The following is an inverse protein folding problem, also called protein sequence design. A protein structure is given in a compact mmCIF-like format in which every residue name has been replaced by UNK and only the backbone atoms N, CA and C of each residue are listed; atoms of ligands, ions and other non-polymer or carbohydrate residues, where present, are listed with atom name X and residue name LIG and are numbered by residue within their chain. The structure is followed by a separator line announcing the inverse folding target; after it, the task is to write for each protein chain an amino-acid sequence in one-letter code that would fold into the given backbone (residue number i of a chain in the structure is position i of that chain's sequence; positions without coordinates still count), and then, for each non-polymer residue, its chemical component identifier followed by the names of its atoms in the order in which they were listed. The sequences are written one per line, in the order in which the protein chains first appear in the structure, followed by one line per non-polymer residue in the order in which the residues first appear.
data_IF_166295759661
#
_entry.id   IF_166295759661
#
_cell.length_a   1.000
_cell.length_b   1.000
_cell.length_c   1.000
_cell.angle_alpha   90.00
_cell.angle_beta   90.00
_cell.angle_gamma   90.00
#
_symmetry.space_group_name_H-M   'P 1'
#
loop_
_entity.id
_entity.type
_entity.pdbx_description
1 polymer ?
#
# COMPACT_ATOMS: atom_id res chain seq x y z
N UNK A 1 -22.68 -53.34 11.33
CA UNK A 1 -21.54 -52.40 11.31
C UNK A 1 -20.28 -51.69 10.64
N UNK A 2 -19.81 -52.67 9.21
CA UNK A 2 -19.56 -51.75 8.47
C UNK A 2 -19.77 -50.96 7.59
N UNK A 3 -21.06 -50.61 7.21
CA UNK A 3 -21.78 -49.32 6.51
C UNK A 3 -21.59 -48.37 7.69
N UNK A 4 -21.57 -48.15 8.64
CA UNK A 4 -21.23 -47.37 9.81
C UNK A 4 -20.05 -46.78 9.58
N UNK A 5 -19.16 -47.11 9.59
CA UNK A 5 -17.69 -46.98 9.75
C UNK A 5 -17.32 -46.35 8.05
N UNK A 6 -17.53 -47.15 7.20
CA UNK A 6 -17.54 -45.78 5.78
C UNK A 6 -18.15 -44.71 5.64
N UNK A 7 -19.03 -44.64 6.46
CA UNK A 7 -19.59 -42.88 6.07
C UNK A 7 -18.93 -42.05 7.40
N UNK A 8 -18.37 -42.44 8.57
CA UNK A 8 -17.66 -41.76 9.54
C UNK A 8 -16.47 -41.55 9.10
N UNK A 9 -15.43 -42.43 7.97
CA UNK A 9 -14.43 -41.83 7.37
C UNK A 9 -14.63 -41.41 6.25
N UNK A 10 -15.34 -41.33 5.41
CA UNK A 10 -15.86 -40.47 4.49
C UNK A 10 -16.55 -38.86 4.91
N UNK A 11 -16.88 -38.62 6.02
CA UNK A 11 -17.29 -37.45 6.70
C UNK A 11 -16.01 -36.91 7.23
N UNK A 12 -15.30 -37.93 7.63
CA UNK A 12 -13.91 -37.49 8.16
C UNK A 12 -13.10 -36.52 7.37
N UNK A 13 -13.27 -37.48 6.30
CA UNK A 13 -11.86 -37.07 4.68
C UNK A 13 -12.33 -35.66 4.42
N UNK A 14 -14.19 -35.41 4.65
CA UNK A 14 -14.50 -34.54 3.83
C UNK A 14 -14.42 -33.16 4.84
N UNK A 15 -14.33 -33.41 6.03
CA UNK A 15 -13.82 -32.06 7.03
C UNK A 15 -11.97 -31.47 7.01
N UNK A 16 -11.40 -33.10 6.52
CA UNK A 16 -10.29 -32.35 6.22
C UNK A 16 -9.64 -31.23 4.84
N UNK A 17 -10.77 -31.76 4.19
CA UNK A 17 -10.43 -31.15 2.82
C UNK A 17 -11.21 -29.54 2.78
N UNK A 18 -11.16 -28.98 3.73
CA UNK A 18 -11.88 -27.19 4.54
C UNK A 18 -10.40 -26.54 4.56
N UNK A 19 -10.19 -27.13 3.09
CA UNK A 19 -8.88 -25.72 3.23
C UNK A 19 -9.01 -24.55 3.99
N UNK A 20 -7.96 -23.97 4.58
CA UNK A 20 -7.76 -22.88 5.39
C UNK A 20 -7.64 -21.58 3.91
N UNK A 21 -9.01 -20.74 3.84
CA UNK A 21 -8.77 -20.13 3.74
C UNK A 21 -7.93 -19.17 3.68
N UNK A 22 -6.83 -18.67 2.63
CA UNK A 22 -5.80 -18.01 3.30
C UNK A 22 -6.02 -16.68 3.10
N UNK A 23 -6.33 -15.76 4.15
CA UNK A 23 -6.83 -14.32 4.54
C UNK A 23 -6.06 -13.50 3.19
N UNK A 24 -6.89 -12.65 2.11
CA UNK A 24 -5.73 -12.29 1.23
C UNK A 24 -5.56 -10.91 2.17
N UNK A 25 -4.56 -10.62 1.86
CA UNK A 25 -3.98 -9.32 1.88
C UNK A 25 -3.80 -8.11 1.47
N UNK A 26 -4.82 -7.40 1.91
CA UNK A 26 -5.35 -6.10 0.95
C UNK A 26 -4.24 -4.90 1.08
N UNK A 27 -3.19 -4.67 0.12
CA UNK A 27 -2.29 -3.61 -0.08
C UNK A 27 -3.55 -2.39 -0.93
N UNK A 28 -3.13 -1.35 0.00
CA UNK A 28 -3.98 -0.18 -0.82
C UNK A 28 -2.93 0.82 -1.09
N UNK A 29 -2.67 1.21 -2.21
CA UNK A 29 -1.41 2.28 -2.96
C UNK A 29 -1.92 3.68 -3.27
N UNK A 30 -1.81 4.62 -2.12
CA UNK A 30 -2.15 6.07 -2.50
C UNK A 30 -2.24 6.31 -3.92
N UNK A 31 -1.11 6.35 -4.99
CA UNK A 31 -0.94 7.40 -5.97
C UNK A 31 -0.54 5.93 -7.09
N UNK A 32 -1.14 6.27 -8.16
CA UNK A 32 -0.43 5.58 -9.58
C UNK A 32 0.82 5.44 -9.52
N UNK A 33 1.97 6.27 -9.20
CA UNK A 33 3.34 5.75 -9.34
C UNK A 33 3.57 4.40 -8.51
N UNK A 34 2.76 4.61 -7.24
CA UNK A 34 3.20 3.92 -6.08
C UNK A 34 2.73 2.32 -6.41
N UNK A 35 1.31 2.67 -6.69
CA UNK A 35 0.97 1.52 -6.83
C UNK A 35 1.20 0.70 -8.24
N UNK A 36 1.62 1.08 -9.30
CA UNK A 36 2.68 0.38 -10.48
C UNK A 36 3.73 -0.17 -9.38
N UNK A 37 4.70 0.66 -8.86
CA UNK A 37 5.79 -0.31 -8.31
C UNK A 37 4.99 -1.22 -7.44
N UNK A 38 4.37 -1.03 -5.77
CA UNK A 38 3.78 -2.20 -5.66
C UNK A 38 2.74 -3.63 -6.34
N UNK A 39 2.29 -3.18 -7.26
CA UNK A 39 1.57 -4.34 -8.10
C UNK A 39 3.03 -5.15 -9.01
N UNK A 40 3.96 -4.66 -9.20
CA UNK A 40 4.89 -4.87 -9.87
C UNK A 40 6.16 -5.99 -8.87
N UNK A 41 6.00 -5.73 -7.72
CA UNK A 41 7.02 -6.18 -6.40
C UNK A 41 5.83 -7.57 -5.90
N UNK A 42 4.57 -7.45 -6.18
CA UNK A 42 3.97 -8.10 -5.71
C UNK A 42 3.31 -9.21 -6.86
N UNK A 43 3.29 -9.07 -7.92
CA UNK A 43 2.60 -10.05 -9.30
C UNK A 43 2.82 -11.32 -9.25
N UNK A 44 3.97 -11.66 -8.10
CA UNK A 44 4.21 -13.26 -7.86
C UNK A 44 4.15 -13.87 -6.53
N UNK A 45 3.43 -12.97 -5.59
CA UNK A 45 3.11 -13.11 -4.31
C UNK A 45 1.73 -13.75 -3.98
N UNK A 46 1.37 -15.02 -3.80
CA UNK A 46 -0.11 -15.25 -3.88
C UNK A 46 -0.91 -14.93 -2.50
N UNK A 47 -2.23 -14.86 -2.75
CA UNK A 47 -3.07 -13.96 -1.67
C UNK A 47 -2.83 -12.71 -1.56
N UNK A 48 -2.25 -12.07 -2.17
CA UNK A 48 -1.97 -10.06 -1.95
C UNK A 48 -2.71 -9.68 -3.25
N UNK A 49 -3.75 -8.77 -2.83
CA UNK A 49 -4.40 -7.91 -3.89
C UNK A 49 -4.06 -6.48 -3.61
N UNK A 50 -3.73 -6.03 -4.59
CA UNK A 50 -3.18 -4.38 -4.43
C UNK A 50 -4.62 -3.64 -5.23
N UNK A 51 -4.72 -2.55 -4.45
CA UNK A 51 -5.59 -1.33 -4.95
C UNK A 51 -5.17 0.01 -5.27
N UNK A 52 -5.77 0.54 -6.07
CA UNK A 52 -5.09 2.28 -6.03
C UNK A 52 -6.17 3.10 -5.26
N UNK A 53 -5.74 3.92 -4.59
CA UNK A 53 -6.51 4.51 -3.62
C UNK A 53 -6.74 5.82 -4.68
N UNK A 54 -6.29 6.63 -4.60
CA UNK A 54 -6.58 7.92 -5.62
C UNK A 54 -7.19 7.46 -7.41
N UNK A 55 -8.00 7.67 -7.95
CA UNK A 55 -8.31 7.42 -9.53
C UNK A 55 -6.84 8.25 -10.57
N UNK A 56 -6.39 7.36 -11.32
CA UNK A 56 -4.97 7.79 -12.06
C UNK A 56 -5.55 9.09 -12.46
N UNK A 57 -6.37 9.33 -12.95
CA UNK A 57 -6.84 10.49 -13.55
C UNK A 57 -7.43 12.18 -12.30
N UNK A 58 -6.74 11.85 -11.45
CA UNK A 58 -7.24 12.39 -10.21
C UNK A 58 -6.73 14.07 -10.03
N UNK A 59 -5.42 13.98 -11.19
CA UNK A 59 -4.23 15.55 -11.04
C UNK A 59 -3.73 15.50 -9.97
N UNK A 60 -3.66 16.31 -9.35
CA UNK A 60 -2.61 16.70 -8.52
C UNK A 60 -3.01 16.35 -6.69
N UNK A 61 -2.42 15.26 -6.58
CA UNK A 61 -2.66 14.60 -5.28
C UNK A 61 -2.77 15.66 -3.64
N UNK A 62 -2.04 16.64 -3.81
CA UNK A 62 -2.05 17.70 -2.63
C UNK A 62 -3.43 18.21 -2.58
N UNK A 63 -4.46 18.40 -3.58
CA UNK A 63 -5.65 19.15 -3.48
C UNK A 63 -6.52 17.95 -4.03
N UNK A 64 -6.64 16.96 -3.45
CA UNK A 64 -7.12 15.73 -3.06
C UNK A 64 -8.24 15.57 -2.41
N UNK A 65 -9.49 15.86 -2.51
CA UNK A 65 -10.54 15.54 -1.21
C UNK A 65 -11.48 13.82 -1.25
N UNK A 66 -10.64 13.26 -0.26
CA UNK A 66 -11.52 12.03 -0.02
C UNK A 66 -13.01 12.11 -0.29
N UNK A 67 -13.22 10.69 -0.79
CA UNK A 67 -14.29 10.45 -1.17
C UNK A 67 -14.56 9.27 0.14
N UNK A 68 -16.21 9.36 -0.41
CA UNK A 68 -16.47 7.86 0.96
C UNK A 68 -15.99 6.51 0.25
N UNK A 69 -15.95 6.35 -1.32
CA UNK A 69 -15.10 5.15 -1.92
C UNK A 69 -13.69 5.19 -1.09
N UNK A 70 -13.05 5.78 -1.12
CA UNK A 70 -11.52 6.01 -0.60
C UNK A 70 -11.64 5.66 0.44
N UNK A 71 -12.35 6.50 1.49
CA UNK A 71 -12.45 5.82 3.07
C UNK A 71 -13.19 4.24 3.28
N UNK A 72 -13.60 3.56 2.14
CA UNK A 72 -14.31 2.34 2.37
C UNK A 72 -12.87 1.33 1.89
N UNK A 73 -12.14 1.38 1.01
CA UNK A 73 -10.89 0.92 0.60
C UNK A 73 -10.07 1.32 1.53
N UNK A 74 -9.95 2.31 2.25
CA UNK A 74 -8.88 2.74 3.88
C UNK A 74 -9.36 1.92 4.79
N UNK A 75 -10.58 1.59 5.06
CA UNK A 75 -11.22 1.08 6.40
C UNK A 75 -11.08 -0.70 5.62
N UNK A 76 -11.19 -1.31 5.00
CA UNK A 76 -10.57 -2.81 4.28
C UNK A 76 -9.57 -2.78 3.96
N UNK A 77 -8.13 -1.99 3.85
CA UNK A 77 -6.79 -2.59 3.49
C UNK A 77 -6.19 -2.82 5.23
N UNK A 78 -5.60 -3.71 4.60
CA UNK A 78 -4.06 -3.95 5.78
C UNK A 78 -3.00 -3.63 5.72
N UNK A 79 -2.51 -3.09 4.74
CA UNK A 79 -1.53 -2.69 4.53
C UNK A 79 -1.79 -1.34 3.53
N UNK A 80 -1.08 0.36 4.17
CA UNK A 80 -1.16 1.44 3.29
C UNK A 80 0.29 1.80 2.95
N UNK A 81 0.40 2.10 1.42
CA UNK A 81 1.56 2.20 0.75
C UNK A 81 1.46 4.04 0.37
N UNK A 82 1.81 4.73 0.92
CA UNK A 82 2.23 6.14 1.14
C UNK A 82 3.80 6.47 -0.19
N UNK A 83 3.51 7.01 -0.64
CA UNK A 83 4.84 7.94 -1.33
C UNK A 83 5.68 8.40 -0.82
N UNK A 84 5.33 9.12 0.69
CA UNK A 84 5.90 9.93 1.66
C UNK A 84 6.61 11.57 1.02
N UNK A 85 7.22 12.20 2.14
CA UNK A 85 7.36 12.85 1.82
C UNK A 85 6.24 14.13 2.10
N UNK A 86 5.37 13.87 2.90
CA UNK A 86 4.51 14.67 2.68
C UNK A 86 2.99 14.96 2.01
N UNK A 87 3.26 14.06 0.63
CA UNK A 87 2.52 14.09 -0.71
C UNK A 87 0.93 13.98 -0.28
N UNK A 88 0.95 13.06 0.67
CA UNK A 88 -0.43 12.46 0.68
C UNK A 88 -0.70 13.04 2.28
N UNK A 89 -0.43 14.13 2.39
CA UNK A 89 -1.16 15.39 3.73
C UNK A 89 -2.71 15.53 3.71
N UNK A 90 -3.38 15.26 2.65
CA UNK A 90 -5.28 15.08 2.37
C UNK A 90 -5.40 13.76 3.18
N UNK A 91 -4.71 13.09 3.56
CA UNK A 91 -5.25 11.97 4.39
C UNK A 91 -5.03 11.80 5.85
N UNK A 92 -4.41 13.04 6.40
CA UNK A 92 -4.71 13.75 7.82
C UNK A 92 -3.92 12.63 8.62
N UNK A 93 -4.37 11.94 9.43
CA UNK A 93 -4.18 10.64 9.70
C UNK A 93 -4.91 9.26 9.60
N UNK A 94 -4.18 8.60 8.86
CA UNK A 94 -4.97 7.08 8.27
C UNK A 94 -5.04 5.92 9.01
N UNK A 95 -4.13 5.80 10.29
CA UNK A 95 -4.47 4.57 11.44
C UNK A 95 -5.74 5.70 11.96
N UNK A 96 -6.19 7.00 12.17
CA UNK A 96 -7.41 7.08 13.03
C UNK A 96 -8.26 6.67 12.24
N UNK A 97 -8.23 7.05 11.12
CA UNK A 97 -9.31 6.62 10.03
C UNK A 97 -9.75 4.83 9.47
N UNK A 98 -8.76 4.10 9.98
CA UNK A 98 -8.71 2.64 9.82
C UNK A 98 -9.78 1.78 10.83
N UNK A 99 -10.52 1.15 10.48
CA UNK A 99 -11.60 0.20 11.43
C UNK A 99 -10.77 -0.71 11.84
N UNK A 100 -9.50 -1.07 11.32
CA UNK A 100 -8.75 -2.36 11.95
C UNK A 100 -6.88 -1.58 12.47
N UNK A 101 -6.16 -2.60 12.21
CA UNK A 101 -4.74 -2.50 12.57
C UNK A 101 -4.20 -1.98 11.39
N UNK A 102 -3.79 -1.16 10.77
CA UNK A 102 -3.48 -0.52 9.65
C UNK A 102 -1.95 -0.52 9.57
N UNK A 103 -1.21 -1.28 8.88
CA UNK A 103 0.25 -1.36 8.36
C UNK A 103 0.82 0.17 7.40
N UNK A 104 1.71 0.92 8.41
CA UNK A 104 1.76 1.73 7.09
C UNK A 104 3.26 1.91 6.63
N UNK A 105 3.17 1.64 5.07
CA UNK A 105 4.69 1.95 4.84
C UNK A 105 4.59 3.34 3.69
N UNK A 106 6.12 3.47 4.41
CA UNK A 106 6.90 4.92 3.65
C UNK A 106 7.47 4.73 2.79
N UNK A 107 7.24 5.10 1.23
CA UNK A 107 8.00 4.52 -0.19
C UNK A 107 9.57 5.50 0.37
N UNK A 108 9.63 6.27 0.98
CA UNK A 108 10.85 7.59 0.79
C UNK A 108 11.73 7.23 2.28
N UNK A 109 11.05 6.13 2.59
CA UNK A 109 12.08 6.04 4.13
C UNK A 109 13.25 5.23 3.54
N UNK A 110 14.60 5.51 3.64
CA UNK A 110 16.07 5.69 3.61
C UNK A 110 16.18 6.18 2.10
N UNK A 111 15.19 6.76 1.45
CA UNK A 111 16.03 7.57 -0.26
C UNK A 111 16.66 8.26 0.47
N UNK A 112 18.21 8.01 -0.20
CA UNK A 112 19.52 8.98 -0.23
C UNK A 112 19.15 9.96 -1.48
N UNK A 113 19.71 11.11 -1.24
CA UNK A 113 20.07 12.71 -2.60
C UNK A 113 18.88 13.06 -2.84
N UNK A 114 17.14 13.46 -1.71
CA UNK A 114 16.51 14.07 -2.00
C UNK A 114 16.77 15.53 -2.42
N UNK A 115 16.11 15.81 -3.31
CA UNK A 115 16.05 17.10 -3.11
C UNK A 115 15.40 18.46 -2.32
N UNK A 116 15.33 19.74 -2.04
CA UNK A 116 14.77 20.83 -1.69
C UNK A 116 13.72 20.88 -2.90
N UNK A 117 12.91 21.23 -1.90
CA UNK A 117 11.73 22.28 -3.29
C UNK A 117 12.09 23.29 -3.61
N UNK A 118 12.08 23.99 -4.55
CA UNK A 118 12.35 24.83 -5.26
C UNK A 118 11.90 26.38 -4.86
N UNK A 119 11.88 27.22 -5.14
CA UNK A 119 11.01 28.21 -4.52
C UNK A 119 10.19 28.69 -5.97
N UNK A 120 10.54 28.06 -7.00
CA UNK A 120 9.98 27.92 -8.24
C UNK A 120 8.36 27.07 -8.42
N UNK A 121 8.69 25.66 -7.16
CA UNK A 121 8.04 24.75 -6.49
C UNK A 121 6.78 25.51 -5.88
N UNK A 122 7.65 25.85 -4.81
CA UNK A 122 6.50 26.54 -4.33
C UNK A 122 5.68 27.77 -4.48
N UNK A 123 6.31 28.44 -5.38
CA UNK A 123 5.57 29.34 -5.88
C UNK A 123 3.77 29.05 -6.63
N UNK A 124 3.84 27.91 -6.96
CA UNK A 124 2.45 27.27 -7.57
C UNK A 124 1.78 26.71 -6.51
N UNK A 125 1.97 26.68 -5.68
CA UNK A 125 1.48 26.36 -4.18
C UNK A 125 1.34 26.85 -3.05
N UNK A 126 0.58 28.15 -3.58
CA UNK A 126 0.05 29.41 -2.76
C UNK A 126 -1.92 29.04 -2.02
N UNK A 127 -2.35 27.83 -2.00
CA UNK A 127 -3.17 27.30 -1.57
C UNK A 127 -2.72 26.64 -0.14
N UNK A 128 -2.80 27.76 1.17
CA UNK A 128 -2.92 27.47 2.38
C UNK A 128 -2.30 26.59 2.90
N UNK A 129 -0.93 26.50 3.61
CA UNK A 129 -0.43 25.87 4.73
C UNK A 129 -0.02 24.57 5.16
N UNK A 130 0.54 23.87 3.71
CA UNK A 130 1.04 22.67 4.03
C UNK A 130 2.35 23.13 3.35
N UNK A 131 3.25 23.38 4.53
CA UNK A 131 4.72 22.84 4.26
C UNK A 131 5.29 21.55 4.46
N UNK A 132 5.12 21.00 3.55
CA UNK A 132 6.19 19.84 3.08
C UNK A 132 7.15 20.00 3.19
N UNK A 133 7.95 19.53 4.54
CA UNK A 133 9.62 19.38 5.30
C UNK A 133 10.32 19.92 4.21
N UNK A 134 9.85 20.93 3.46
CA UNK A 134 11.39 21.28 2.22
C UNK A 134 12.09 20.07 1.48
N UNK A 135 11.66 19.19 1.58
CA UNK A 135 12.27 18.28 0.46
C UNK A 135 10.73 17.69 -0.58
N UNK A 136 11.15 17.56 -2.22
CA UNK A 136 10.42 17.45 -3.37
C UNK A 136 9.54 16.17 -2.98
N UNK A 137 8.64 15.83 -2.72
CA UNK A 137 8.06 14.38 -3.03
C UNK A 137 7.89 13.51 -4.24
N UNK A 138 8.13 14.40 -5.44
CA UNK A 138 7.91 13.56 -6.78
C UNK A 138 9.03 12.84 -7.03
N UNK A 139 9.15 11.97 -6.14
CA UNK A 139 10.32 10.84 -5.97
C UNK A 139 10.11 9.95 -7.15
N UNK A 140 8.94 9.57 -7.85
CA UNK A 140 8.58 8.73 -8.74
C UNK A 140 9.09 9.36 -10.21
N UNK A 141 9.11 10.64 -10.65
CA UNK A 141 9.53 11.08 -11.50
C UNK A 141 11.02 11.35 -12.23
N UNK A 142 11.81 10.59 -10.76
CA UNK A 142 13.25 10.07 -11.25
C UNK A 142 13.15 8.62 -11.08
N UNK A 143 14.37 8.17 -12.09
CA UNK A 143 14.43 6.74 -12.52
C UNK A 143 15.16 5.96 -11.22
N UNK A 144 16.09 7.16 -10.57
CA UNK A 144 17.05 6.91 -9.65
C UNK A 144 15.84 6.81 -8.49
N UNK A 145 15.79 7.78 -7.98
CA UNK A 145 14.60 7.85 -6.79
C UNK A 145 13.45 6.44 -7.20
N UNK A 146 12.68 6.28 -8.01
CA UNK A 146 11.94 5.28 -8.17
C UNK A 146 12.59 4.10 -7.73
N UNK A 147 13.88 3.73 -8.12
CA UNK A 147 14.30 2.13 -7.80
C UNK A 147 14.48 2.35 -6.56
N UNK A 148 15.12 3.54 -5.98
CA UNK A 148 15.11 3.63 -4.31
C UNK A 148 14.11 3.41 -3.54
N UNK A 149 12.33 3.59 -4.28
CA UNK A 149 11.49 3.69 -3.51
C UNK A 149 10.88 2.26 -3.75
N UNK A 150 11.22 1.42 -4.57
CA UNK A 150 11.09 0.03 -4.91
C UNK A 150 12.06 -0.49 -3.97
N UNK A 151 12.92 -0.58 -3.78
CA UNK A 151 13.58 -1.44 -2.86
C UNK A 151 13.27 -0.28 -1.20
N UNK A 152 13.01 0.14 -1.04
CA UNK A 152 12.32 0.48 0.27
C UNK A 152 10.76 -0.14 0.44
N UNK A 153 10.21 0.02 -0.98
CA UNK A 153 8.96 -0.97 -0.52
C UNK A 153 8.91 -2.59 -0.29
N UNK A 154 9.83 -3.22 -0.95
CA UNK A 154 9.86 -4.47 -0.81
C UNK A 154 10.58 -4.78 0.10
N UNK A 155 11.65 -4.27 0.81
CA UNK A 155 11.97 -4.24 2.23
C UNK A 155 11.24 -4.40 3.50
N UNK A 156 10.22 -3.25 3.10
CA UNK A 156 9.09 -2.92 4.34
C UNK A 156 8.29 -4.11 4.20
N UNK A 157 7.86 -4.46 2.89
CA UNK A 157 6.88 -5.61 3.13
C UNK A 157 7.05 -7.17 2.93
N UNK A 158 8.88 -7.19 2.60
CA UNK A 158 9.39 -8.38 3.33
C UNK A 158 9.51 -8.30 4.90
N UNK A 159 9.69 -7.41 5.52
CA UNK A 159 9.83 -6.85 7.00
C UNK A 159 8.10 -7.69 7.53
N UNK A 160 6.88 -7.13 7.13
CA UNK A 160 5.51 -7.68 7.44
C UNK A 160 5.05 -8.45 7.16
N UNK A 161 5.63 -9.20 5.74
CA UNK A 161 5.49 -10.78 5.47
C UNK A 161 6.50 -11.81 5.13
N UNK A 162 7.02 -12.00 6.00
CA UNK A 162 8.60 -13.12 5.98
C UNK A 162 8.10 -14.34 5.41
N UNK A 163 7.33 -14.39 5.15
CA UNK A 163 6.67 -15.83 4.73
C UNK A 163 7.63 -15.94 3.37
N UNK A 164 6.95 -14.18 2.06
CA UNK A 164 7.12 -14.50 1.19
C UNK A 164 8.50 -13.12 1.05
N UNK A 165 8.92 -12.58 1.74
CA UNK A 165 10.13 -12.04 1.56
C UNK A 165 11.09 -11.97 0.56
N UNK A 166 11.58 -13.15 0.26
CA UNK A 166 11.93 -13.63 -1.27
C UNK A 166 11.67 -13.51 -2.21
N UNK A 167 10.48 -12.86 -2.28
CA UNK A 167 10.16 -12.87 -3.75
C UNK A 167 9.78 -11.43 -3.95
N UNK A 168 9.40 -10.37 -2.80
CA UNK A 168 9.47 -8.75 -2.59
C UNK A 168 10.71 -8.62 -3.03
#
# INVERSE_FOLDING_TARGET
MRKTTAGIVFLMILTLMCGAALAQTRVLATTFPVYQIVRNITQNVPDVEVQLMLPAQAGCPHDYALTPQDMSKLAQADILVLNGLGLEAFLGSPSARAQKELHTIDSSKGISGLLPYTDAEAAHEEHEGHHHGGMNPHLFASPRMAAQMTRSIAGQLADLDPANAATY
#
